data_IF_011771245622
#
_entry.id   IF_011771245622
#
_cell.length_a   1.000
_cell.length_b   1.000
_cell.length_c   1.000
_cell.angle_alpha   90.00
_cell.angle_beta   90.00
_cell.angle_gamma   90.00
#
_symmetry.space_group_name_H-M   'P 1'
#
loop_
_entity.id
_entity.type
_entity.pdbx_description
1 polymer ?
#
# COMPACT_ATOMS: atom_id res chain seq x y z
N UNK A 1 57.67 -21.71 -32.39
CA UNK A 1 58.34 -20.61 -31.27
C UNK A 1 57.73 -20.06 -30.72
N UNK A 2 56.87 -19.33 -29.47
CA UNK A 2 56.15 -18.25 -29.14
C UNK A 2 56.01 -17.18 -28.95
N UNK A 3 55.11 -16.07 -28.64
CA UNK A 3 54.75 -14.83 -28.17
C UNK A 3 54.23 -13.70 -29.30
N UNK A 4 53.29 -12.87 -28.83
CA UNK A 4 52.80 -12.30 -27.43
C UNK A 4 51.75 -11.54 -27.89
N UNK A 5 50.93 -11.21 -26.53
CA UNK A 5 49.84 -10.62 -26.97
C UNK A 5 50.07 -8.88 -26.23
N UNK A 6 48.71 -8.26 -26.72
CA UNK A 6 48.32 -7.06 -26.35
C UNK A 6 49.04 -5.53 -27.19
N UNK A 7 48.12 -4.60 -27.71
CA UNK A 7 48.23 -3.50 -27.49
C UNK A 7 47.05 -2.89 -27.86
N UNK A 8 46.38 -2.09 -27.13
CA UNK A 8 44.82 -1.28 -26.98
C UNK A 8 45.06 -0.37 -27.28
N UNK A 9 44.29 0.25 -27.65
CA UNK A 9 43.34 1.71 -28.21
C UNK A 9 43.29 2.60 -29.24
N UNK A 10 42.66 2.66 -29.87
CA UNK A 10 42.05 3.75 -30.88
C UNK A 10 41.51 4.89 -30.53
N UNK A 11 41.93 6.05 -30.94
CA UNK A 11 41.61 7.36 -30.27
C UNK A 11 40.44 8.69 -30.35
N UNK A 12 40.28 9.09 -29.38
CA UNK A 12 39.30 10.43 -29.68
C UNK A 12 39.77 11.59 -30.58
N UNK A 13 38.64 12.13 -31.18
CA UNK A 13 39.02 13.52 -31.64
C UNK A 13 37.21 14.26 -32.43
N UNK A 14 36.24 15.28 -31.83
CA UNK A 14 35.44 15.52 -32.80
C UNK A 14 35.79 16.50 -33.42
N UNK A 15 35.14 16.72 -34.87
CA UNK A 15 35.12 18.19 -35.31
C UNK A 15 34.05 18.23 -36.26
N UNK A 16 33.48 19.76 -36.07
CA UNK A 16 31.90 20.21 -36.93
C UNK A 16 31.89 20.81 -38.05
N UNK A 17 31.03 20.25 -38.52
CA UNK A 17 30.49 21.37 -40.34
C UNK A 17 28.68 22.04 -39.94
N UNK A 18 28.71 22.90 -39.75
CA UNK A 18 27.53 23.45 -39.87
C UNK A 18 26.74 24.06 -40.63
N UNK A 19 25.59 23.34 -40.81
CA UNK A 19 24.47 23.63 -41.99
C UNK A 19 23.63 24.65 -40.95
N UNK A 20 23.21 25.79 -41.55
CA UNK A 20 22.27 26.19 -40.56
C UNK A 20 21.22 25.89 -41.41
N UNK A 21 19.77 26.00 -40.51
CA UNK A 21 18.84 25.83 -41.45
C UNK A 21 18.28 27.23 -40.70
N UNK A 22 17.76 27.92 -41.11
CA UNK A 22 16.50 29.61 -41.08
C UNK A 22 15.78 29.51 -40.48
N UNK A 23 15.30 29.45 -39.31
CA UNK A 23 14.01 29.92 -38.68
C UNK A 23 13.60 31.11 -39.15
N UNK A 24 12.74 30.96 -39.73
CA UNK A 24 11.28 31.91 -40.02
C UNK A 24 10.53 32.03 -39.12
N UNK A 25 10.34 32.32 -38.19
CA UNK A 25 9.32 32.24 -37.09
C UNK A 25 8.78 33.49 -37.71
N UNK A 26 7.16 33.34 -38.09
CA UNK A 26 6.13 34.72 -38.54
C UNK A 26 5.54 34.23 -37.41
N UNK A 27 5.08 34.79 -36.41
CA UNK A 27 4.83 35.10 -35.30
C UNK A 27 2.93 35.42 -35.86
N UNK A 28 2.10 34.70 -35.27
CA UNK A 28 0.79 35.01 -34.81
C UNK A 28 -0.03 34.45 -35.10
N UNK A 29 -0.33 33.10 -34.13
CA UNK A 29 -1.82 32.73 -33.49
C UNK A 29 -1.58 31.66 -32.67
N UNK A 30 -2.00 31.71 -31.28
CA UNK A 30 -1.77 30.64 -30.35
C UNK A 30 -3.30 29.60 -30.79
N UNK A 31 -3.40 29.10 -31.45
CA UNK A 31 -3.88 27.59 -31.91
C UNK A 31 -3.91 26.58 -31.14
N UNK A 32 -5.04 26.32 -29.85
CA UNK A 32 -5.14 25.19 -29.32
C UNK A 32 -5.19 23.81 -30.02
N UNK A 33 -4.90 22.66 -29.11
CA UNK A 33 -5.81 21.42 -29.10
C UNK A 33 -5.40 20.37 -30.49
N UNK A 34 -4.39 20.08 -30.68
CA UNK A 34 -4.78 18.79 -31.29
C UNK A 34 -3.73 17.58 -30.78
N UNK A 35 -3.92 16.84 -30.06
CA UNK A 35 -2.87 15.71 -29.91
C UNK A 35 -2.79 14.70 -31.11
N UNK A 36 -2.11 15.03 -31.95
CA UNK A 36 -1.54 13.88 -32.94
C UNK A 36 -1.01 12.66 -32.73
N UNK A 37 -1.11 11.81 -32.57
CA UNK A 37 -0.47 10.41 -31.78
C UNK A 37 0.77 9.98 -32.71
N UNK A 38 2.44 10.04 -32.12
CA UNK A 38 2.99 9.27 -32.67
C UNK A 38 3.94 8.91 -31.55
N UNK A 39 3.91 7.43 -31.62
CA UNK A 39 4.58 6.63 -30.63
C UNK A 39 5.94 6.36 -31.35
N UNK A 40 7.35 6.64 -30.00
CA UNK A 40 8.74 7.15 -29.72
C UNK A 40 8.37 5.61 -29.50
N UNK A 41 9.06 4.19 -30.05
CA UNK A 41 9.58 3.16 -29.76
C UNK A 41 10.97 3.06 -29.05
N UNK A 42 11.42 4.13 -28.40
CA UNK A 42 12.80 3.59 -27.79
C UNK A 42 12.68 4.05 -26.23
N UNK A 43 12.22 3.14 -25.24
CA UNK A 43 12.76 3.83 -24.03
C UNK A 43 13.17 2.36 -23.34
N UNK A 44 14.29 1.98 -22.74
CA UNK A 44 14.83 1.49 -21.89
C UNK A 44 14.25 0.82 -21.05
N UNK A 45 14.12 -0.57 -21.29
CA UNK A 45 13.55 -1.60 -19.99
C UNK A 45 14.25 -1.25 -18.87
N UNK A 46 14.47 -0.46 -18.37
CA UNK A 46 14.65 -0.82 -16.78
C UNK A 46 13.65 -1.12 -16.03
N UNK A 47 13.76 -2.15 -15.32
CA UNK A 47 12.92 -3.10 -14.40
C UNK A 47 11.71 -2.64 -13.96
N UNK A 48 10.88 -1.83 -13.94
CA UNK A 48 9.45 -1.56 -13.22
C UNK A 48 8.78 -2.74 -14.35
N UNK A 49 8.48 -3.84 -13.15
CA UNK A 49 7.38 -4.65 -13.62
C UNK A 49 6.29 -3.52 -14.01
N UNK A 50 6.01 -3.69 -15.48
CA UNK A 50 4.87 -3.37 -15.81
C UNK A 50 3.54 -3.91 -15.19
N UNK A 51 3.66 -3.53 -13.81
CA UNK A 51 2.44 -3.67 -13.07
C UNK A 51 1.23 -3.48 -14.07
N UNK A 52 0.32 -4.00 -14.41
CA UNK A 52 -0.57 -4.07 -15.31
C UNK A 52 -1.55 -3.11 -15.06
N UNK A 53 -2.10 -2.02 -15.85
CA UNK A 53 -3.07 -0.64 -15.01
C UNK A 53 -4.43 -1.14 -14.45
N UNK A 54 -4.05 -1.64 -13.47
CA UNK A 54 -5.11 -2.14 -12.82
C UNK A 54 -5.72 -0.91 -11.27
N UNK A 55 -6.58 -0.74 -12.17
CA UNK A 55 -7.63 0.17 -11.73
C UNK A 55 -8.78 -0.43 -10.23
N UNK A 56 -8.43 -1.40 -9.91
CA UNK A 56 -8.67 -1.95 -8.45
C UNK A 56 -8.65 -1.65 -7.37
N UNK A 57 -9.42 -1.30 -6.52
CA UNK A 57 -8.91 -1.36 -5.02
C UNK A 57 -8.15 -2.01 -4.70
N UNK A 58 -7.01 -1.52 -3.78
CA UNK A 58 -6.01 -2.50 -2.96
C UNK A 58 -5.45 -1.08 -1.83
N UNK A 59 -4.89 -1.97 -1.04
CA UNK A 59 -4.38 -2.07 0.48
C UNK A 59 -3.12 -2.76 0.25
N UNK A 60 -2.38 -1.83 0.44
CA UNK A 60 -0.65 -2.60 0.55
C UNK A 60 0.14 -2.26 1.06
N UNK A 61 0.89 -2.79 2.00
CA UNK A 61 2.30 -1.99 2.54
C UNK A 61 3.53 -1.08 1.77
N UNK A 62 4.00 -0.64 2.75
CA UNK A 62 4.46 0.66 1.75
C UNK A 62 5.65 0.05 0.99
N UNK A 63 6.36 -0.06 0.09
CA UNK A 63 7.30 -0.90 -0.69
C UNK A 63 8.42 -0.77 0.56
N UNK A 64 9.22 -1.90 0.63
CA UNK A 64 10.56 -2.39 1.73
C UNK A 64 9.74 -2.97 2.91
N UNK A 65 8.74 -2.55 3.23
CA UNK A 65 7.83 -3.06 4.68
C UNK A 65 7.17 -4.12 4.61
N UNK A 66 7.00 -5.18 3.28
CA UNK A 66 5.88 -6.22 3.15
C UNK A 66 6.73 -7.23 3.85
N UNK A 67 7.89 -7.46 4.16
CA UNK A 67 8.46 -9.00 4.50
C UNK A 67 8.56 -8.48 6.14
N UNK A 68 8.21 -7.33 6.95
CA UNK A 68 7.79 -7.07 7.83
C UNK A 68 5.91 -7.41 8.54
N UNK A 69 5.15 -6.96 7.27
CA UNK A 69 3.59 -7.27 7.95
C UNK A 69 3.63 -8.69 7.34
N UNK A 70 3.80 -8.92 6.70
CA UNK A 70 3.66 -10.42 5.67
C UNK A 70 4.33 -11.45 6.49
N UNK A 71 5.24 -11.11 6.64
CA UNK A 71 6.61 -12.29 7.04
C UNK A 71 6.88 -13.16 6.19
N UNK A 72 7.58 -14.05 6.04
CA UNK A 72 8.27 -15.24 5.16
C UNK A 72 7.61 -15.41 3.97
N UNK A 73 8.01 -15.64 2.70
CA UNK A 73 7.47 -15.54 1.67
C UNK A 73 8.03 -17.43 1.57
N UNK A 74 7.23 -18.14 2.29
CA UNK A 74 6.96 -19.48 2.64
C UNK A 74 5.57 -19.78 1.70
N UNK A 75 5.51 -21.26 1.21
CA UNK A 75 4.30 -21.86 0.59
C UNK A 75 3.32 -22.16 1.94
N UNK A 76 4.07 -22.23 2.95
CA UNK A 76 3.00 -22.88 4.05
C UNK A 76 2.49 -21.40 4.64
N UNK A 77 3.01 -20.57 4.53
CA UNK A 77 2.56 -18.86 4.99
C UNK A 77 1.06 -18.30 4.62
N UNK A 78 0.57 -18.35 5.99
CA UNK A 78 -1.26 -17.93 5.28
C UNK A 78 -0.82 -16.73 4.63
N UNK A 79 0.07 -16.24 4.37
CA UNK A 79 0.04 -14.55 4.14
C UNK A 79 0.95 -14.64 2.95
N UNK A 80 1.10 -15.98 1.88
CA UNK A 80 1.72 -16.26 0.78
C UNK A 80 -0.07 -15.42 -0.47
N UNK A 81 -1.07 -15.33 -0.39
CA UNK A 81 -2.17 -15.28 -1.66
C UNK A 81 -1.89 -13.66 -1.63
N UNK A 82 -1.41 -12.99 -0.73
CA UNK A 82 -1.26 -11.63 -0.51
C UNK A 82 0.12 -10.79 -1.20
N UNK A 83 0.64 -12.14 -0.92
CA UNK A 83 1.86 -11.48 -1.74
C UNK A 83 2.17 -11.82 -3.41
N UNK A 84 1.04 -12.27 -3.73
CA UNK A 84 0.95 -12.37 -5.07
C UNK A 84 -0.40 -11.68 -5.35
N UNK A 85 -0.85 -10.51 -4.81
CA UNK A 85 -1.80 -10.08 -5.28
C UNK A 85 -1.07 -8.58 -5.03
N UNK A 86 0.63 -8.68 -4.09
CA UNK A 86 0.44 -7.12 -3.98
C UNK A 86 0.33 -6.79 -2.76
N UNK A 87 -1.08 -7.43 -1.96
CA UNK A 87 -1.98 -6.11 -0.85
C UNK A 87 -3.13 -7.18 -0.97
N UNK A 88 -3.54 -6.33 -0.44
CA UNK A 88 -5.70 -6.90 0.03
C UNK A 88 -6.06 -6.14 -1.29
N UNK A 89 -6.31 -6.91 -2.58
CA UNK A 89 -7.35 -6.65 -3.32
C UNK A 89 -8.64 -6.67 -3.09
N UNK A 90 -9.55 -6.12 -3.51
CA UNK A 90 -10.66 -6.30 -3.61
C UNK A 90 -11.12 -6.72 -4.71
N UNK A 91 -11.77 -8.05 -4.69
CA UNK A 91 -12.33 -9.00 -5.76
C UNK A 91 -13.56 -8.20 -6.51
N UNK A 92 -14.30 -7.52 -5.51
CA UNK A 92 -15.10 -6.92 -6.33
C UNK A 92 -14.95 -5.37 -6.21
N UNK A 93 -15.77 -4.72 -7.01
CA UNK A 93 -15.78 -3.30 -6.82
C UNK A 93 -16.39 -2.43 -4.97
N UNK A 94 -15.76 -2.30 -4.22
CA UNK A 94 -16.15 -2.27 -2.94
C UNK A 94 -16.58 -0.62 -2.93
N UNK A 95 -17.94 -0.51 -2.32
CA UNK A 95 -18.29 1.21 -1.91
C UNK A 95 -17.33 1.95 -1.26
N UNK A 96 -16.66 3.38 -1.92
CA UNK A 96 -15.86 4.07 -0.94
C UNK A 96 -16.66 5.15 -0.90
N UNK A 97 -16.50 5.63 0.62
CA UNK A 97 -17.11 7.30 1.13
C UNK A 97 -15.73 7.92 1.84
N UNK A 98 -15.74 9.10 0.97
CA UNK A 98 -14.51 10.10 1.70
C UNK A 98 -15.20 11.30 2.07
N UNK A 99 -15.05 11.89 3.19
CA UNK A 99 -15.49 12.87 3.42
C UNK A 99 -14.47 13.92 3.42
N UNK A 100 -14.72 15.33 3.01
CA UNK A 100 -13.40 16.25 2.94
C UNK A 100 -14.39 17.54 3.41
N UNK A 101 -14.25 17.99 4.18
CA UNK A 101 -14.57 19.41 5.41
C UNK A 101 -13.23 19.81 5.54
N UNK A 102 -13.46 21.45 5.56
CA UNK A 102 -13.06 22.64 6.07
C UNK A 102 -13.60 23.19 7.36
N UNK A 103 -12.73 23.68 7.97
CA UNK A 103 -13.33 24.01 9.49
C UNK A 103 -12.94 25.63 8.90
N UNK A 104 -13.65 26.52 9.27
CA UNK A 104 -14.10 28.35 9.33
C UNK A 104 -14.56 28.60 10.66
N UNK A 105 -13.75 29.18 11.09
CA UNK A 105 -14.36 30.23 12.83
C UNK A 105 -14.87 31.50 11.49
N UNK A 106 -16.11 32.02 12.89
CA UNK A 106 -17.05 32.87 12.05
C UNK A 106 -16.71 34.21 13.16
N UNK A 107 -16.29 35.28 12.77
CA UNK A 107 -15.75 36.64 13.65
C UNK A 107 -17.06 37.49 12.63
N UNK A 108 -18.01 38.27 13.66
CA UNK A 108 -19.32 38.41 13.29
C UNK A 108 -18.72 40.24 14.23
N UNK A 109 -18.38 41.33 13.54
CA UNK A 109 -17.94 42.53 14.27
C UNK A 109 -19.29 43.27 14.69
N UNK A 110 -19.50 43.91 15.56
CA UNK A 110 -20.85 44.74 15.77
C UNK A 110 -20.94 45.83 14.58
N UNK A 111 -21.47 46.12 14.30
CA UNK A 111 -22.16 47.33 13.06
C UNK A 111 -22.14 46.21 11.33
N UNK A 112 -21.48 45.36 11.54
CA UNK A 112 -21.47 44.70 10.08
C UNK A 112 -22.65 43.35 9.50
N UNK A 113 -22.98 44.11 8.63
CA UNK A 113 -24.55 43.57 8.16
C UNK A 113 -24.34 41.91 7.54
N UNK A 114 -22.55 41.06 7.31
CA UNK A 114 -22.04 40.17 7.45
C UNK A 114 -21.17 39.55 7.76
N UNK A 115 -21.03 38.08 8.67
CA UNK A 115 -20.07 37.70 9.10
C UNK A 115 -18.54 37.22 8.39
N UNK A 116 -17.39 37.56 8.92
CA UNK A 116 -16.61 37.34 7.97
C UNK A 116 -15.56 36.08 8.49
N UNK A 117 -15.78 35.12 8.13
CA UNK A 117 -15.58 33.41 7.78
C UNK A 117 -13.70 33.42 7.53
N UNK A 118 -12.54 33.26 8.76
CA UNK A 118 -11.50 32.84 8.43
C UNK A 118 -11.41 31.65 8.63
N UNK A 119 -10.66 31.09 7.79
CA UNK A 119 -9.67 29.93 7.48
C UNK A 119 -9.03 29.11 9.34
N UNK A 120 -9.57 28.13 9.52
CA UNK A 120 -8.99 27.55 10.87
C UNK A 120 -7.99 26.39 10.48
N UNK A 121 -8.69 25.51 10.03
CA UNK A 121 -8.03 24.26 9.65
C UNK A 121 -8.18 22.98 8.77
N UNK A 122 -7.96 22.59 7.95
CA UNK A 122 -8.85 21.28 6.89
C UNK A 122 -8.17 20.18 7.75
N UNK A 123 -9.02 19.36 8.65
CA UNK A 123 -8.60 17.80 9.19
C UNK A 123 -8.53 17.40 8.22
N UNK A 124 -7.78 15.77 8.29
CA UNK A 124 -7.55 14.49 7.43
C UNK A 124 -8.90 13.92 7.39
N UNK A 125 -9.56 13.66 5.81
CA UNK A 125 -10.47 12.98 5.49
C UNK A 125 -9.81 11.56 6.13
N UNK A 126 -11.37 10.97 6.31
CA UNK A 126 -11.96 9.84 6.61
C UNK A 126 -12.52 8.79 5.83
N UNK A 127 -11.71 7.51 5.22
CA UNK A 127 -12.42 6.72 4.21
C UNK A 127 -12.95 5.88 4.76
N UNK A 128 -14.37 5.57 4.53
CA UNK A 128 -15.15 4.16 4.74
C UNK A 128 -15.13 3.46 3.54
N UNK A 129 -14.52 2.36 3.31
CA UNK A 129 -14.43 1.30 2.13
C UNK A 129 -15.49 0.04 2.77
N UNK A 130 -16.44 -0.55 2.19
CA UNK A 130 -17.34 -1.34 2.13
C UNK A 130 -17.19 -2.61 0.81
N UNK A 131 -16.98 -3.68 1.20
CA UNK A 131 -17.04 -4.82 -0.24
C UNK A 131 -16.96 -5.66 0.36
N UNK A 132 -17.57 -6.87 -0.37
CA UNK A 132 -17.45 -8.07 -0.03
C UNK A 132 -16.76 -9.18 -0.54
N UNK A 133 -16.54 -9.98 -0.12
CA UNK A 133 -15.38 -10.72 -0.25
C UNK A 133 -16.43 -12.65 -0.60
N UNK A 134 -15.75 -13.33 -1.65
CA UNK A 134 -16.75 -13.84 -1.75
C UNK A 134 -15.30 -15.29 -1.71
N UNK A 135 -15.70 -16.77 -0.96
CA UNK A 135 -14.79 -18.01 -0.33
C UNK A 135 -15.82 -19.16 -1.21
N UNK A 136 -16.16 -18.82 -2.78
CA UNK A 136 -16.23 -20.33 -3.54
C UNK A 136 -15.35 -21.72 -3.21
N UNK A 137 -14.03 -21.35 -3.52
CA UNK A 137 -12.77 -22.19 -3.68
C UNK A 137 -11.56 -22.15 -2.54
N UNK A 138 -11.24 -23.72 -2.13
CA UNK A 138 -9.86 -23.42 -1.51
C UNK A 138 -9.23 -22.26 -1.39
N UNK A 139 -8.64 -22.12 -2.89
CA UNK A 139 -8.06 -21.15 -3.27
C UNK A 139 -8.72 -19.59 -2.48
N UNK A 140 -9.89 -19.33 -2.61
CA UNK A 140 -10.30 -17.83 -2.27
C UNK A 140 -10.65 -17.79 -1.37
N UNK A 141 -10.88 -19.15 -0.05
CA UNK A 141 -11.06 -19.18 1.18
C UNK A 141 -9.53 -18.64 1.82
N UNK A 142 -8.72 -19.49 1.64
CA UNK A 142 -7.27 -19.28 2.14
C UNK A 142 -6.83 -17.63 1.39
N UNK A 143 -6.90 -16.83 0.58
CA UNK A 143 -7.19 -15.48 0.29
C UNK A 143 -7.60 -14.40 1.34
N UNK A 144 -9.21 -14.91 1.61
CA UNK A 144 -10.05 -14.31 2.16
C UNK A 144 -9.36 -14.71 3.59
N UNK A 145 -8.92 -15.58 4.55
CA UNK A 145 -8.54 -15.72 5.47
C UNK A 145 -7.08 -15.16 5.43
N UNK A 146 -6.51 -14.70 4.35
CA UNK A 146 -5.03 -13.66 4.61
C UNK A 146 -5.30 -12.23 5.03
N UNK A 147 -6.49 -11.90 4.24
CA UNK A 147 -7.20 -10.80 4.36
C UNK A 147 -7.44 -10.21 5.82
N UNK A 148 -8.28 -11.27 6.31
CA UNK A 148 -8.82 -11.15 7.69
C UNK A 148 -7.43 -11.13 8.56
N UNK A 149 -6.43 -11.83 8.31
CA UNK A 149 -5.14 -12.39 9.17
C UNK A 149 -4.72 -10.63 9.01
N UNK A 150 -4.44 -10.23 7.70
CA UNK A 150 -3.80 -8.96 7.46
C UNK A 150 -4.44 -7.64 8.12
N UNK A 151 -5.66 -7.68 8.55
CA UNK A 151 -6.58 -6.39 8.85
C UNK A 151 -5.99 -6.45 10.40
N UNK A 152 -5.87 -7.70 11.15
CA UNK A 152 -6.14 -8.02 12.37
C UNK A 152 -4.40 -7.46 13.16
N UNK A 153 -3.62 -7.99 12.14
CA UNK A 153 -2.17 -7.59 12.04
C UNK A 153 -1.96 -6.39 12.11
N UNK A 154 -2.28 -5.88 11.51
CA UNK A 154 -2.25 -4.61 10.75
C UNK A 154 -2.82 -3.34 11.91
N UNK A 155 -3.92 -3.61 12.29
CA UNK A 155 -4.55 -2.34 13.18
C UNK A 155 -3.75 -2.55 14.76
N UNK A 156 -2.88 -3.73 15.03
CA UNK A 156 -2.02 -3.35 16.22
C UNK A 156 -0.81 -2.96 16.19
N UNK A 157 -0.39 -2.40 17.37
CA UNK A 157 0.95 -2.42 17.65
C UNK A 157 1.52 -3.73 17.34
N UNK A 158 3.19 -3.11 17.07
CA UNK A 158 3.83 -4.57 17.02
C UNK A 158 3.97 -5.06 18.28
N UNK A 159 3.81 -6.56 18.52
CA UNK A 159 3.72 -7.05 19.52
C UNK A 159 4.64 -8.73 19.50
N UNK A 160 5.49 -9.11 20.62
CA UNK A 160 5.83 -10.61 20.20
C UNK A 160 7.27 -10.67 20.07
N UNK A 161 7.69 -11.34 20.37
CA UNK A 161 9.54 -12.07 19.86
C UNK A 161 9.29 -11.98 18.87
N UNK A 162 9.59 -11.99 17.76
CA UNK A 162 10.19 -12.69 16.51
C UNK A 162 11.01 -11.81 15.41
N UNK A 163 12.46 -12.05 15.38
CA UNK A 163 13.24 -12.34 15.00
C UNK A 163 13.89 -12.40 13.74
N UNK A 164 12.80 -12.49 12.75
CA UNK A 164 12.55 -13.08 11.57
C UNK A 164 13.55 -12.62 10.84
N UNK A 165 15.00 -13.75 10.13
CA UNK A 165 15.90 -13.45 9.47
C UNK A 165 16.74 -12.02 10.38
N UNK A 166 16.68 -11.92 11.55
CA UNK A 166 17.71 -10.74 12.19
C UNK A 166 17.78 -9.66 12.07
N UNK A 167 16.29 -9.07 11.21
CA UNK A 167 15.66 -7.98 11.54
C UNK A 167 14.77 -7.85 12.96
N UNK A 168 15.58 -7.49 13.91
CA UNK A 168 14.68 -7.79 15.04
C UNK A 168 13.92 -5.77 14.77
N UNK A 169 12.64 -6.23 14.46
CA UNK A 169 11.64 -4.98 14.65
C UNK A 169 11.11 -4.31 15.77
N UNK A 170 11.43 -3.81 16.68
CA UNK A 170 11.61 -3.26 17.85
C UNK A 170 9.66 -3.56 18.58
N UNK A 171 9.52 -3.94 19.48
CA UNK A 171 8.54 -4.03 20.40
C UNK A 171 7.68 -2.97 20.49
N UNK A 172 6.68 -2.52 20.42
CA UNK A 172 5.45 -1.30 20.22
C UNK A 172 5.91 -0.30 19.43
N UNK A 173 6.21 -0.67 18.28
CA UNK A 173 5.85 0.38 17.09
C UNK A 173 4.69 0.78 16.84
N UNK A 174 4.30 1.97 16.21
CA UNK A 174 3.13 2.22 16.33
C UNK A 174 2.13 1.11 15.15
N UNK A 175 0.89 1.53 15.10
CA UNK A 175 0.37 0.68 13.66
C UNK A 175 1.13 0.74 12.54
N UNK A 176 1.66 0.24 11.21
CA UNK A 176 2.35 0.43 9.94
C UNK A 176 0.91 1.64 8.91
N UNK A 177 1.58 2.27 8.35
CA UNK A 177 1.40 3.11 7.43
C UNK A 177 0.95 2.29 6.24
N UNK A 178 -0.09 2.34 5.91
CA UNK A 178 -0.20 1.63 4.04
C UNK A 178 -0.85 2.52 3.47
N UNK A 179 -0.47 1.62 1.69
CA UNK A 179 -1.16 2.39 0.48
C UNK A 179 -1.96 2.10 0.23
N UNK A 180 -3.18 2.66 0.04
CA UNK A 180 -4.51 2.52 -0.65
C UNK A 180 -4.05 3.45 -2.08
N UNK A 181 -4.72 2.14 -3.19
CA UNK A 181 -4.74 2.84 -4.44
C UNK A 181 -6.61 2.37 -5.02
N UNK A 182 -6.68 2.74 -5.95
CA UNK A 182 -7.77 2.55 -6.59
C UNK A 182 -8.23 3.99 -7.66
N UNK A 183 -8.87 3.19 -9.05
CA UNK A 183 -10.22 4.42 -9.66
C UNK A 183 -8.91 4.99 -10.60
N UNK A 184 -7.64 4.97 -10.64
CA UNK A 184 -6.53 5.54 -11.60
C UNK A 184 -5.67 6.58 -10.76
N UNK A 185 -4.45 7.31 -11.39
CA UNK A 185 -3.89 8.07 -10.85
C UNK A 185 -4.32 9.35 -9.78
N UNK A 186 -5.54 10.05 -10.63
CA UNK A 186 -6.52 11.37 -9.76
C UNK A 186 -6.98 10.63 -8.81
N UNK A 187 -7.19 9.55 -8.62
CA UNK A 187 -8.71 9.21 -7.48
C UNK A 187 -8.09 8.97 -5.90
N UNK A 188 -7.42 8.04 -6.17
CA UNK A 188 -6.35 7.02 -4.78
C UNK A 188 -5.12 6.25 -5.37
N UNK A 189 -4.41 7.35 -5.28
CA UNK A 189 -3.11 6.68 -6.16
C UNK A 189 -1.93 6.91 -4.96
N UNK A 190 -1.30 5.47 -4.44
CA UNK A 190 -0.67 5.50 -3.45
C UNK A 190 -0.66 6.43 -1.98
N UNK A 191 -2.39 6.51 -2.09
CA UNK A 191 -2.56 7.39 -0.57
C UNK A 191 -2.25 7.12 0.71
N UNK A 192 -1.12 7.15 1.65
CA UNK A 192 -0.79 6.42 2.78
C UNK A 192 -2.49 6.88 3.82
N UNK A 193 -2.21 5.68 4.14
CA UNK A 193 -3.44 5.52 5.17
C UNK A 193 -2.99 4.67 6.48
N UNK A 194 -3.77 5.12 7.52
CA UNK A 194 -3.94 4.53 8.46
C UNK A 194 -5.43 3.60 8.75
N UNK A 195 -5.42 2.47 8.91
CA UNK A 195 -6.63 1.43 9.38
C UNK A 195 -7.25 1.89 11.08
N UNK A 196 -8.04 2.73 11.08
CA UNK A 196 -8.35 2.99 12.55
C UNK A 196 -9.77 1.87 13.09
N UNK A 197 -10.65 1.27 12.22
CA UNK A 197 -11.37 0.43 12.15
C UNK A 197 -11.69 -0.88 11.50
N UNK A 198 -11.82 -2.06 11.60
CA UNK A 198 -12.34 -3.09 10.48
C UNK A 198 -13.27 -3.68 11.18
N UNK A 199 -14.29 -3.95 10.41
CA UNK A 199 -15.33 -4.83 10.96
C UNK A 199 -15.73 -5.86 9.60
N UNK A 200 -15.89 -6.85 10.16
CA UNK A 200 -15.89 -8.45 9.45
C UNK A 200 -17.08 -8.75 10.42
N UNK A 201 -18.17 -9.32 8.80
CA UNK A 201 -19.43 -9.79 9.23
C UNK A 201 -19.30 -11.31 8.74
N UNK A 202 -19.92 -12.10 9.34
CA UNK A 202 -19.74 -13.58 9.05
C UNK A 202 -21.42 -13.83 8.81
N UNK A 203 -21.96 -14.25 7.88
CA UNK A 203 -23.59 -14.18 8.12
C UNK A 203 -23.91 -15.73 8.20
N UNK A 204 -25.12 -16.09 8.46
CA UNK A 204 -25.37 -17.52 9.11
C UNK A 204 -25.99 -18.18 7.88
N UNK A 205 -26.14 -17.45 6.53
CA UNK A 205 -27.22 -17.74 5.53
C UNK A 205 -25.85 -18.54 4.32
N UNK A 206 -24.58 -18.52 5.19
CA UNK A 206 -23.58 -18.58 3.80
C UNK A 206 -23.07 -20.24 4.72
N UNK A 207 -22.21 -21.36 4.14
CA UNK A 207 -21.51 -22.19 4.31
C UNK A 207 -19.86 -21.75 3.87
N UNK A 208 -19.58 -22.16 5.18
CA UNK A 208 -17.75 -22.08 5.45
C UNK A 208 -17.06 -22.67 4.59
N UNK A 209 -15.85 -22.67 4.12
CA UNK A 209 -15.09 -23.27 3.35
C UNK A 209 -13.86 -23.40 4.09
N UNK A 210 -13.61 -24.58 4.92
CA UNK A 210 -12.68 -24.93 5.51
C UNK A 210 -11.00 -24.72 4.71
N UNK A 211 -9.94 -24.15 5.31
CA UNK A 211 -8.66 -23.86 4.66
C UNK A 211 -7.83 -25.01 5.14
N UNK A 212 -7.06 -25.47 5.09
CA UNK A 212 -5.76 -26.72 5.98
C UNK A 212 -4.56 -25.97 5.56
N UNK A 213 -4.29 -25.23 6.28
CA UNK A 213 -2.89 -24.38 6.34
C UNK A 213 -1.71 -25.34 6.85
N UNK A 214 -1.06 -25.64 6.19
CA UNK A 214 0.03 -26.55 6.79
C UNK A 214 0.99 -25.58 7.29
N UNK A 215 0.64 -25.71 8.79
CA UNK A 215 1.31 -24.48 10.06
C UNK A 215 3.04 -25.13 9.67
N UNK A 216 3.98 -23.95 9.77
CA UNK A 216 4.99 -24.87 10.22
C UNK A 216 4.72 -25.46 11.33
N UNK A 217 5.55 -26.82 11.84
CA UNK A 217 5.14 -27.27 13.27
C UNK A 217 6.35 -26.48 14.15
N UNK A 218 5.59 -25.51 14.84
CA UNK A 218 6.24 -25.19 16.34
C UNK A 218 4.89 -25.44 16.97
N UNK A 219 4.79 -27.25 17.87
CA UNK A 219 4.20 -27.29 18.68
C UNK A 219 4.28 -26.94 19.70
N UNK A 220 2.78 -26.03 19.77
CA UNK A 220 2.28 -25.15 20.68
C UNK A 220 0.07 -25.85 20.89
N UNK A 221 -0.01 -27.26 21.64
CA UNK A 221 -1.27 -27.74 21.45
C UNK A 221 -2.34 -26.47 21.81
N UNK A 222 -3.43 -26.31 20.53
CA UNK A 222 -4.27 -25.29 20.88
C UNK A 222 -5.42 -25.91 21.95
N UNK A 223 -5.34 -26.11 23.15
CA UNK A 223 -6.24 -26.45 24.12
C UNK A 223 -7.54 -25.22 24.48
N UNK A 224 -8.60 -24.73 23.48
CA UNK A 224 -9.04 -23.85 23.35
C UNK A 224 -10.31 -24.17 24.27
N UNK A 225 -10.22 -23.39 25.74
CA UNK A 225 -11.05 -23.05 26.56
C UNK A 225 -11.07 -21.38 26.52
N UNK A 226 -12.30 -20.86 26.48
CA UNK A 226 -12.73 -19.39 26.18
C UNK A 226 -13.77 -19.69 27.46
N UNK A 227 -13.48 -18.72 28.29
CA UNK A 227 -13.86 -17.69 29.38
C UNK A 227 -13.52 -16.53 29.53
N UNK A 228 -13.60 -15.33 29.00
CA UNK A 228 -13.60 -13.82 29.87
C UNK A 228 -12.33 -14.35 30.71
N UNK A 229 -11.46 -13.63 29.87
CA UNK A 229 -10.10 -12.52 30.74
C UNK A 229 -9.84 -11.26 30.25
N UNK A 230 -10.58 -10.24 30.71
CA UNK A 230 -9.70 -8.87 30.66
C UNK A 230 -8.97 -8.70 31.67
N UNK A 231 -7.57 -8.75 31.53
CA UNK A 231 -7.26 -7.97 32.94
C UNK A 231 -6.02 -6.63 31.95
N UNK A 232 -6.52 -5.91 32.92
CA UNK A 232 -5.76 -4.26 32.99
C UNK A 232 -4.55 -4.34 33.32
N UNK A 233 -3.43 -3.49 33.59
CA UNK A 233 -2.41 -3.56 33.42
C UNK A 233 -2.08 -2.91 35.06
N UNK A 234 -0.86 -3.52 35.37
CA UNK A 234 -0.54 -3.18 36.96
C UNK A 234 1.13 -3.81 36.88
N UNK A 235 1.73 -2.31 37.48
CA UNK A 235 2.67 -2.19 37.40
C UNK A 235 3.59 -2.93 38.36
N UNK A 236 4.60 -4.28 38.34
CA UNK A 236 5.20 -4.59 38.99
C UNK A 236 6.50 -4.13 38.75
N UNK A 237 7.11 -3.24 39.64
CA UNK A 237 8.31 -2.72 40.21
C UNK A 237 9.03 -3.93 40.71
N UNK A 238 10.40 -3.96 40.14
CA UNK A 238 11.62 -3.89 41.01
C UNK A 238 11.81 -5.08 42.50
N UNK A 239 12.59 -6.03 42.31
CA UNK A 239 13.51 -7.06 42.66
C UNK A 239 14.34 -6.68 44.11
N UNK A 240 14.03 -6.93 44.87
CA UNK A 240 14.69 -6.89 46.60
C UNK A 240 14.27 -8.23 47.74
N UNK A 241 15.12 -9.29 47.74
CA UNK A 241 14.90 -10.01 49.24
C UNK A 241 14.88 -11.56 48.64
#
# INVERSE_FOLDING_TARGET
MANNFLTKLTSKGIDVVAGKVTDTVIQGLPNELVPTGVSDKTSKKTTATAQADDFRVRIRPKPGRESSIYGPRDKSSLMLPLYNTGGVLFPYTPTISANFSVEYGVISPVHSIMDFYAYMRTPSPEFTISGQFSAQNTREAEYCLSVIHFFRTVTKMYFGQDSYKGTSIPIGLSPPVLLLNGYGTYMLNNLPVIIKNYTIELPNNVDYVKVNLQAPSTSAGVLIQINQLIHQPHLAMLKKG
#
